data_IF_370134420811
#
_entry.id   IF_370134420811
#
_cell.length_a   1.000
_cell.length_b   1.000
_cell.length_c   1.000
_cell.angle_alpha   90.00
_cell.angle_beta   90.00
_cell.angle_gamma   90.00
#
_symmetry.space_group_name_H-M   'P 1'
#
loop_
_entity.id
_entity.type
_entity.pdbx_description
1 polymer ?
2 polymer ?
3 polymer ?
4 non-polymer ?
5 water ?
#
loop_
_entity_poly.entity_id
_entity_poly.type
_entity_poly.pdbx_seq_one_letter_code
_entity_poly.pdbx_strand_id
1 'polydeoxyribonucleotide' '(DA)(DC)(DT)(DA)(DT)(DC)(DA)(DC)(DC)(DG)(DC)(DG)(DG)(DG)(DT)(DG)(DA)(DT)(DA)(DC)' ?
2 'polydeoxyribonucleotide' '(DT)(DG)(DT)(DA)(DT)(DC)(DA)(DC)(DC)(DC)(DG)(DC)(DG)(DG)(DT)(DG)(DA)(DT)(DA)(DG)' ?
#
# COMPACT_ATOMS: atom_id res chain seq x y z
N UNK C 1 -10.13 8.36 -5.20
CA UNK C 1 -10.58 9.54 -4.47
C UNK C 1 -10.54 9.30 -2.95
N UNK C 2 -9.35 9.49 -2.35
CA UNK C 2 -8.16 9.83 -3.10
C UNK C 2 -7.50 8.55 -3.58
N UNK C 3 -6.89 8.59 -4.76
CA UNK C 3 -6.16 7.43 -5.20
C UNK C 3 -4.72 7.75 -4.92
N UNK C 4 -4.07 6.89 -4.18
CA UNK C 4 -2.72 7.18 -3.89
C UNK C 4 -1.93 5.92 -3.80
N UNK C 5 -0.65 6.09 -4.06
CA UNK C 5 0.35 5.07 -4.10
C UNK C 5 0.74 4.49 -2.76
N UNK C 6 1.10 3.22 -2.72
CA UNK C 6 1.51 2.76 -1.43
C UNK C 6 2.70 3.57 -0.85
N UNK C 7 3.79 3.56 -1.61
CA UNK C 7 5.01 4.21 -1.26
C UNK C 7 4.73 5.58 -0.74
N UNK C 8 3.98 6.26 -1.56
CA UNK C 8 3.52 7.60 -1.31
C UNK C 8 2.88 7.71 0.07
N UNK C 9 1.87 6.87 0.20
CA UNK C 9 1.10 6.84 1.38
C UNK C 9 2.04 6.58 2.50
N UNK C 10 2.93 5.67 2.23
CA UNK C 10 3.90 5.35 3.25
C UNK C 10 4.77 6.55 3.59
N UNK C 11 5.19 7.30 2.61
CA UNK C 11 5.99 8.40 3.03
C UNK C 11 5.13 9.34 3.84
N UNK C 12 3.87 9.55 3.51
CA UNK C 12 3.14 10.51 4.33
C UNK C 12 2.95 9.99 5.72
N UNK C 13 2.45 8.77 5.81
CA UNK C 13 2.08 8.21 7.10
C UNK C 13 3.09 7.46 7.91
N UNK C 14 4.15 6.93 7.35
CA UNK C 14 5.03 6.17 8.22
C UNK C 14 4.68 4.72 8.06
N UNK C 15 5.69 3.90 7.80
CA UNK C 15 5.44 2.49 7.47
C UNK C 15 4.37 1.77 8.31
N UNK C 16 4.51 2.00 9.58
CA UNK C 16 3.70 1.43 10.61
C UNK C 16 2.20 1.65 10.54
N UNK C 17 1.77 2.91 10.52
CA UNK C 17 0.37 3.20 10.47
C UNK C 17 -0.20 2.49 9.28
N UNK C 18 0.46 2.74 8.15
CA UNK C 18 0.08 2.17 6.89
C UNK C 18 -0.20 0.72 7.13
N UNK C 19 0.94 0.07 7.36
CA UNK C 19 0.96 -1.33 7.63
C UNK C 19 -0.24 -1.67 8.51
N UNK C 20 -0.31 -0.97 9.60
CA UNK C 20 -1.46 -1.22 10.38
C UNK C 20 -2.69 -1.03 9.50
N UNK C 21 -2.83 0.10 8.80
CA UNK C 21 -4.05 0.18 8.06
C UNK C 21 -4.29 -1.01 7.17
N UNK C 22 -3.29 -1.65 6.63
CA UNK C 22 -3.76 -2.74 5.83
C UNK C 22 -3.90 -4.05 6.59
N UNK C 23 -3.66 -3.97 7.88
CA UNK C 23 -3.79 -5.20 8.61
C UNK C 23 -2.77 -6.19 8.11
N UNK C 24 -1.55 -5.78 8.29
CA UNK C 24 -0.45 -6.59 7.90
C UNK C 24 0.79 -6.02 8.58
N UNK C 25 1.79 -6.85 8.69
CA UNK C 25 2.99 -6.45 9.36
C UNK C 25 3.87 -5.51 8.57
N UNK C 26 4.29 -4.46 9.27
CA UNK C 26 5.20 -3.42 8.83
C UNK C 26 6.28 -3.90 7.86
N UNK C 27 6.97 -4.96 8.26
CA UNK C 27 8.01 -5.54 7.43
C UNK C 27 7.48 -5.80 6.03
N UNK C 28 6.20 -6.21 5.97
CA UNK C 28 5.56 -6.43 4.68
C UNK C 28 5.76 -5.17 3.88
N UNK C 29 5.08 -4.16 4.37
CA UNK C 29 5.22 -2.92 3.70
C UNK C 29 6.61 -2.81 3.19
N UNK C 30 7.47 -2.57 4.15
CA UNK C 30 8.84 -2.39 3.78
C UNK C 30 9.24 -3.18 2.57
N UNK C 31 9.15 -4.48 2.76
CA UNK C 31 9.53 -5.41 1.72
C UNK C 31 8.94 -4.97 0.39
N UNK C 32 7.61 -4.91 0.46
CA UNK C 32 6.70 -4.57 -0.59
C UNK C 32 7.15 -3.36 -1.32
N UNK C 33 7.60 -2.42 -0.56
CA UNK C 33 8.00 -1.18 -1.12
C UNK C 33 9.31 -1.34 -1.81
N UNK C 34 10.24 -1.85 -1.04
CA UNK C 34 11.53 -1.97 -1.64
C UNK C 34 11.44 -2.82 -2.84
N UNK C 35 10.51 -3.74 -2.70
CA UNK C 35 10.15 -4.70 -3.71
C UNK C 35 9.84 -4.06 -5.05
N UNK C 36 9.27 -2.88 -4.99
CA UNK C 36 8.92 -2.21 -6.22
C UNK C 36 7.59 -2.74 -6.76
N UNK C 37 6.72 -3.22 -5.87
CA UNK C 37 5.43 -3.73 -6.28
C UNK C 37 4.55 -2.55 -6.68
N UNK C 38 3.72 -2.66 -7.71
CA UNK C 38 2.85 -1.54 -8.11
C UNK C 38 1.57 -1.63 -7.33
N UNK C 39 1.36 -0.76 -6.38
CA UNK C 39 0.19 -0.94 -5.55
C UNK C 39 -0.45 0.33 -5.16
N UNK C 40 -1.74 0.24 -5.02
CA UNK C 40 -2.43 1.45 -4.75
C UNK C 40 -3.49 1.29 -3.76
N UNK C 41 -3.52 2.35 -3.04
CA UNK C 41 -4.45 2.50 -1.99
C UNK C 41 -5.58 3.33 -2.50
N UNK C 42 -6.73 3.14 -1.87
CA UNK C 42 -7.93 3.91 -2.13
C UNK C 42 -8.53 4.34 -0.81
N UNK C 43 -8.66 5.63 -0.60
CA UNK C 43 -9.19 6.06 0.68
C UNK C 43 -10.64 6.40 0.59
N UNK C 44 -11.38 6.10 1.64
CA UNK C 44 -12.78 6.40 1.58
C UNK C 44 -13.05 7.45 2.62
N UNK C 45 -14.22 8.10 2.45
CA UNK C 45 -14.69 9.11 3.37
C UNK C 45 -14.12 8.83 4.74
N UNK C 46 -14.65 7.77 5.37
CA UNK C 46 -14.23 7.38 6.70
C UNK C 46 -12.73 7.19 6.89
N UNK C 47 -12.02 6.86 5.82
CA UNK C 47 -10.59 6.70 5.99
C UNK C 47 -10.18 5.23 5.97
N UNK C 48 -11.12 4.40 5.56
CA UNK C 48 -10.85 3.00 5.43
C UNK C 48 -9.98 2.87 4.19
N UNK C 49 -9.19 1.81 4.11
CA UNK C 49 -8.40 1.76 2.92
C UNK C 49 -8.52 0.52 2.09
N UNK C 50 -8.29 0.65 0.81
CA UNK C 50 -8.36 -0.55 0.07
C UNK C 50 -7.17 -0.62 -0.86
N UNK C 51 -6.58 -1.76 -0.98
CA UNK C 51 -5.46 -1.73 -1.84
C UNK C 51 -5.46 -2.83 -2.83
N UNK C 52 -5.20 -2.45 -4.05
CA UNK C 52 -5.05 -3.45 -5.05
C UNK C 52 -3.66 -3.25 -5.61
N UNK C 53 -3.13 -4.33 -6.24
CA UNK C 53 -1.83 -4.39 -6.91
C UNK C 53 -1.97 -4.79 -8.37
N UNK C 54 -1.08 -4.24 -9.17
CA UNK C 54 -1.08 -4.53 -10.60
C UNK C 54 0.13 -5.35 -10.98
N UNK C 55 -0.11 -6.40 -11.72
CA UNK C 55 0.97 -7.28 -12.04
C UNK C 55 0.81 -7.80 -13.43
N UNK C 56 1.95 -8.09 -14.02
CA UNK C 56 2.01 -8.64 -15.36
C UNK C 56 1.69 -10.11 -15.36
N UNK C 57 1.01 -10.50 -16.38
CA UNK C 57 0.76 -11.87 -16.44
C UNK C 57 1.65 -12.45 -17.51
N UNK C 58 2.33 -13.53 -17.26
CA UNK C 58 2.34 -14.33 -16.04
C UNK C 58 3.38 -13.89 -15.04
N UNK C 59 3.08 -14.17 -13.79
CA UNK C 59 3.95 -13.83 -12.68
C UNK C 59 5.45 -14.14 -12.82
N UNK C 60 5.74 -15.28 -13.46
CA UNK C 60 7.10 -15.75 -13.61
C UNK C 60 7.97 -14.75 -14.35
X LIG D 1 -2.86 14.47 -2.63
X LIG D 1 -1.50 14.04 -2.93
X LIG D 1 -3.10 15.81 -3.26
X LIG D 1 -3.02 14.56 -1.14
X LIG D 1 -3.81 13.46 -3.19
#
# INVERSE_FOLDING_TARGET
EQRITLKDYAMRFGQTKTAKDLGVYQSAINKAIHAGRKIFLTINADGSVYAEEVKPFPSN
SO4 S O1 O2 O3 O4
#
